data_IF_148643257905
#
_entry.id   IF_148643257905
#
_cell.length_a   1.000
_cell.length_b   1.000
_cell.length_c   1.000
_cell.angle_alpha   90.00
_cell.angle_beta   90.00
_cell.angle_gamma   90.00
#
_symmetry.space_group_name_H-M   'P 1'
#
loop_
_entity.id
_entity.type
_entity.pdbx_description
1 polymer ?
#
# COMPACT_ATOMS: atom_id res chain seq x y z
N UNK A 1 -18.32 -5.77 -7.73
CA UNK A 1 -17.05 -6.12 -8.10
C UNK A 1 -16.01 -5.15 -8.64
N UNK A 2 -15.26 -4.50 -7.97
CA UNK A 2 -14.48 -3.06 -7.68
C UNK A 2 -13.24 -3.20 -8.50
N UNK A 3 -12.91 -3.56 -9.87
CA UNK A 3 -12.57 -3.55 -10.81
C UNK A 3 -10.78 -2.78 -10.95
N UNK A 4 -10.84 -1.79 -10.00
CA UNK A 4 -9.46 -1.21 -9.76
C UNK A 4 -8.77 -0.89 -8.18
N UNK A 5 -9.54 -1.53 -7.20
CA UNK A 5 -9.57 -1.71 -6.04
C UNK A 5 -8.70 -2.53 -6.00
N UNK A 6 -7.31 -2.58 -5.56
CA UNK A 6 -6.30 -3.65 -5.35
C UNK A 6 -6.47 -3.82 -3.57
N UNK A 7 -6.14 -5.53 -3.64
CA UNK A 7 -5.88 -5.96 -2.36
C UNK A 7 -5.64 -5.56 -1.05
N UNK A 8 -4.30 -4.00 -2.05
CA UNK A 8 -4.10 -3.54 -0.54
C UNK A 8 -5.26 -2.27 -0.33
N UNK A 9 -6.10 -1.51 -1.48
CA UNK A 9 -7.18 -0.84 -1.02
C UNK A 9 -8.07 -1.47 0.41
N UNK A 10 -7.90 -3.11 0.30
CA UNK A 10 -9.19 -3.57 0.74
C UNK A 10 -8.34 -3.66 2.38
N UNK A 11 -7.68 -4.16 2.38
CA UNK A 11 -6.30 -3.15 3.70
C UNK A 11 -6.50 -2.14 4.26
N UNK A 12 -6.10 -0.79 3.48
CA UNK A 12 -6.46 0.15 4.30
C UNK A 12 -6.89 0.50 4.29
N UNK A 13 -8.70 0.20 3.15
CA UNK A 13 -10.21 0.13 4.20
C UNK A 13 -10.50 -0.07 5.01
N UNK A 14 -10.07 -1.46 5.92
CA UNK A 14 -10.31 -1.91 6.68
C UNK A 14 -8.96 -2.17 7.86
N UNK A 15 -8.37 -1.07 7.82
CA UNK A 15 -7.72 -0.93 8.87
C UNK A 15 -6.26 -2.52 9.37
N UNK A 16 -6.31 -3.35 8.49
CA UNK A 16 -6.26 -4.75 8.76
C UNK A 16 -4.30 -4.56 8.85
N UNK A 17 -3.44 -4.25 9.52
CA UNK A 17 -2.36 -4.22 9.47
C UNK A 17 -1.69 -5.70 9.09
N UNK A 18 -2.09 -6.53 9.66
CA UNK A 18 -1.62 -7.98 9.62
C UNK A 18 -1.83 -8.42 8.20
N UNK A 19 -3.29 -8.35 7.87
CA UNK A 19 -3.03 -8.87 6.24
C UNK A 19 -1.73 -7.42 5.36
N UNK A 20 -1.80 -6.70 5.54
CA UNK A 20 -1.19 -5.84 4.84
C UNK A 20 0.06 -6.14 4.77
N UNK A 21 1.21 -6.19 5.89
CA UNK A 21 2.48 -7.04 6.41
C UNK A 21 2.35 -8.73 5.38
N UNK A 22 1.24 -9.27 6.13
CA UNK A 22 1.52 -10.52 5.08
C UNK A 22 0.90 -10.44 3.61
N UNK A 23 0.64 -9.68 3.23
CA UNK A 23 0.89 -8.79 1.77
C UNK A 23 2.54 -8.71 1.08
N UNK A 24 2.85 -7.66 2.23
CA UNK A 24 4.10 -7.44 1.76
C UNK A 24 5.60 -8.58 1.65
N UNK A 25 5.30 -9.24 2.92
CA UNK A 25 5.97 -10.45 3.42
C UNK A 25 6.26 -11.61 1.87
N UNK A 26 4.85 -11.27 1.42
CA UNK A 26 4.51 -12.51 0.32
C UNK A 26 4.16 -12.55 -0.96
N UNK A 27 4.23 -11.15 -1.41
CA UNK A 27 4.35 -10.82 -3.09
C UNK A 27 5.60 -10.17 -3.39
N UNK A 28 6.25 -9.74 -2.18
CA UNK A 28 8.04 -9.37 -2.63
C UNK A 28 7.21 -7.58 -2.81
N UNK A 29 8.32 -6.98 -2.47
CA UNK A 29 8.68 -4.92 -2.53
C UNK A 29 7.85 -5.00 -3.78
N UNK A 30 8.73 -5.24 -4.60
CA UNK A 30 8.46 -5.04 -6.50
C UNK A 30 6.39 -5.39 -6.65
N UNK A 31 6.28 -6.42 -6.60
CA UNK A 31 4.80 -6.37 -6.90
C UNK A 31 3.72 -5.13 -5.82
N UNK A 32 3.90 -4.91 -4.77
CA UNK A 32 3.92 -3.87 -3.39
C UNK A 32 3.58 -2.18 -4.20
N UNK A 33 5.07 -2.12 -5.03
CA UNK A 33 5.12 -0.95 -5.75
C UNK A 33 3.99 -0.75 -6.28
N UNK A 34 3.25 -1.57 -7.78
CA UNK A 34 2.45 -1.62 -8.69
C UNK A 34 1.45 -1.17 -8.08
N UNK A 35 1.00 -1.65 -6.48
CA UNK A 35 -0.69 -1.58 -6.53
C UNK A 35 -0.35 -0.33 -4.99
N UNK A 36 0.68 -0.24 -4.66
CA UNK A 36 0.51 1.31 -3.76
C UNK A 36 -0.30 2.53 -4.41
N UNK A 37 0.36 2.68 -5.81
CA UNK A 37 0.20 3.93 -6.43
C UNK A 37 -0.73 4.30 -6.82
N UNK A 38 -1.15 2.74 -7.41
CA UNK A 38 -2.63 2.30 -8.21
C UNK A 38 -3.74 3.60 -7.38
N UNK A 39 -4.49 3.97 -8.01
CA UNK A 39 -5.80 4.97 -8.02
C UNK A 39 -7.10 3.89 -7.73
N UNK A 40 -7.96 4.05 -6.87
CA UNK A 40 -9.15 3.82 -6.54
C UNK A 40 -9.88 4.27 -7.48
N UNK A 41 -11.47 3.72 -8.10
CA UNK A 41 -12.61 4.45 -8.85
C UNK A 41 -12.62 5.69 -8.22
N UNK A 42 -12.49 6.29 -6.94
CA UNK A 42 -12.50 7.39 -6.33
C UNK A 42 -11.26 7.93 -6.74
N UNK A 43 -10.21 7.98 -7.14
CA UNK A 43 -8.89 8.67 -7.53
C UNK A 43 -7.90 8.19 -5.98
N UNK A 44 -8.15 7.74 -5.29
CA UNK A 44 -7.73 7.59 -3.86
C UNK A 44 -6.82 6.00 -3.73
N UNK A 45 -5.54 6.68 -3.68
CA UNK A 45 -4.46 5.33 -3.45
C UNK A 45 -4.99 4.30 -2.25
N UNK A 46 -4.49 3.60 -1.55
CA UNK A 46 -4.25 2.68 -0.62
C UNK A 46 -3.90 4.05 1.30
N UNK A 47 -2.74 3.91 0.59
CA UNK A 47 -2.10 5.37 1.69
C UNK A 47 -3.01 6.59 1.58
N UNK A 48 -4.05 7.37 0.81
CA UNK A 48 -4.81 7.83 1.03
C UNK A 48 -6.32 7.51 1.55
N UNK A 49 -6.59 6.40 1.32
CA UNK A 49 -7.81 5.42 1.95
C UNK A 49 -7.54 5.30 3.29
N UNK A 50 -6.84 4.79 3.77
CA UNK A 50 -6.06 4.85 5.57
C UNK A 50 -5.83 5.94 5.90
N UNK A 51 -4.93 6.89 5.47
CA UNK A 51 -5.34 8.16 6.62
C UNK A 51 -6.53 8.96 6.22
N UNK A 52 -7.42 9.09 5.38
CA UNK A 52 -8.95 9.38 5.29
C UNK A 52 -9.58 8.25 6.38
N UNK A 53 -9.19 7.03 6.95
CA UNK A 53 -10.15 6.49 7.75
C UNK A 53 -9.36 6.46 9.17
N UNK A 54 -8.45 7.19 9.16
CA UNK A 54 -7.51 7.30 10.72
C UNK A 54 -6.42 5.89 11.21
N UNK A 55 -6.47 4.81 9.59
CA UNK A 55 -5.38 3.65 10.08
C UNK A 55 -4.46 4.11 10.09
N UNK A 56 -3.42 5.00 10.73
CA UNK A 56 -2.58 5.66 11.34
C UNK A 56 -1.22 4.24 10.89
N UNK A 57 -1.44 3.09 11.65
CA UNK A 57 -1.04 1.42 11.38
C UNK A 57 -0.52 1.21 10.10
N UNK A 58 -1.96 1.25 9.19
CA UNK A 58 -1.82 0.57 8.18
C UNK A 58 -0.69 1.82 7.38
N UNK A 59 -0.83 3.16 7.84
CA UNK A 59 -0.04 4.35 6.90
C UNK A 59 0.85 3.77 7.00
N UNK A 60 1.79 3.79 7.92
CA UNK A 60 2.88 3.64 8.78
C UNK A 60 3.24 2.39 7.85
N UNK A 61 2.81 1.35 7.69
CA UNK A 61 3.86 0.31 6.81
C UNK A 61 3.42 1.03 5.46
N UNK A 62 2.52 1.62 4.66
CA UNK A 62 2.42 1.54 3.40
C UNK A 62 3.67 2.42 3.24
N UNK A 63 3.69 3.83 4.25
CA UNK A 63 4.98 4.48 4.16
C UNK A 63 6.54 3.77 4.14
N UNK A 64 6.64 3.33 4.98
CA UNK A 64 7.76 2.49 5.22
C UNK A 64 8.05 1.21 3.52
N UNK A 65 7.38 0.95 3.16
CA UNK A 65 7.31 0.21 1.45
C UNK A 65 7.59 2.02 0.89
N UNK A 66 7.26 2.39 0.63
CA UNK A 66 7.21 3.01 -0.21
C UNK A 66 8.50 4.15 0.03
N UNK A 67 9.04 4.40 1.32
CA UNK A 67 10.78 4.39 1.26
C UNK A 67 11.64 3.92 1.14
N UNK A 68 11.09 2.59 1.20
CA UNK A 68 12.43 1.41 0.60
C UNK A 68 12.41 1.45 -0.46
N UNK A 69 11.33 2.11 -1.64
CA UNK A 69 11.59 2.27 -3.19
C UNK A 69 12.29 3.32 -3.26
N UNK A 70 12.58 4.38 -2.55
CA UNK A 70 13.30 5.61 -2.73
C UNK A 70 14.87 5.18 -2.72
N UNK A 71 15.20 4.37 -1.53
CA UNK A 71 16.52 3.88 -1.13
C UNK A 71 17.00 2.56 -2.32
N UNK A 72 16.17 1.56 -2.67
CA UNK A 72 16.30 1.25 -3.99
C UNK A 72 16.24 1.57 -5.28
N UNK A 73 15.50 2.65 -5.47
CA UNK A 73 16.12 3.39 -7.05
C UNK A 73 16.97 3.92 -6.85
N UNK A 74 17.83 4.45 -5.46
CA UNK A 74 18.98 5.05 -5.85
C UNK A 74 20.34 4.88 -5.77
N UNK A 75 20.64 3.36 -4.62
CA UNK A 75 21.52 2.52 -4.94
C UNK A 75 21.86 1.58 -6.17
N UNK A 76 20.30 1.17 -7.30
CA UNK A 76 20.96 0.65 -8.39
C UNK A 76 21.38 1.27 -9.78
N UNK A 77 21.94 2.83 -9.68
CA UNK A 77 22.70 3.57 -10.27
C UNK A 77 23.69 4.03 -9.88
#
# INVERSE_FOLDING_TARGET
MNANETAMHMAARSGNQAVLLAMVNKIGAGAVQIVQNKQSKNGWSPLLEACARGHTGVANILLKVSRIEFYMKHVVY
#
